data_IF_869112642514
#
_entry.id   IF_869112642514
#
_cell.length_a   1.000
_cell.length_b   1.000
_cell.length_c   1.000
_cell.angle_alpha   90.00
_cell.angle_beta   90.00
_cell.angle_gamma   90.00
#
_symmetry.space_group_name_H-M   'P 1'
#
loop_
_entity.id
_entity.type
_entity.pdbx_description
1 polymer ?
#
# COMPACT_ATOMS: atom_id res chain seq x y z
N UNK A 1 -7.00 -12.13 -15.90
CA UNK A 1 -5.88 -10.60 -16.41
C UNK A 1 -5.35 -10.45 -14.98
N UNK A 2 -4.20 -10.24 -14.71
CA UNK A 2 -3.12 -9.99 -13.51
C UNK A 2 -3.96 -8.70 -13.38
N UNK A 3 -3.38 -8.60 -11.98
CA UNK A 3 -3.64 -6.88 -11.48
C UNK A 3 -2.09 -6.41 -11.62
N UNK A 4 -2.67 -5.51 -12.16
CA UNK A 4 -1.03 -4.76 -12.42
C UNK A 4 -0.30 -4.13 -11.92
N UNK A 5 -0.74 -4.00 -10.51
CA UNK A 5 0.11 -3.52 -9.32
C UNK A 5 -0.64 -3.59 -8.04
N UNK A 6 -0.21 -3.93 -6.67
CA UNK A 6 -0.81 -4.30 -5.45
C UNK A 6 0.29 -3.93 -4.55
N UNK A 7 0.10 -3.56 -3.63
CA UNK A 7 0.79 -3.69 -2.01
C UNK A 7 0.43 -3.91 -1.00
N UNK A 8 0.39 -4.88 0.09
CA UNK A 8 -0.13 -5.16 1.42
C UNK A 8 0.27 -4.79 2.26
N UNK A 9 -0.42 -3.87 2.96
CA UNK A 9 0.12 -3.06 4.46
C UNK A 9 -0.08 -4.37 5.83
N UNK A 10 0.93 -4.58 6.21
CA UNK A 10 0.40 -5.57 7.56
C UNK A 10 1.36 -5.31 8.43
N UNK A 11 1.41 -6.31 9.33
CA UNK A 11 2.34 -5.93 10.53
C UNK A 11 3.68 -6.61 10.13
N UNK A 12 4.70 -5.75 10.81
CA UNK A 12 6.33 -5.92 10.73
C UNK A 12 6.84 -6.50 12.23
N UNK A 13 6.99 -7.76 12.23
CA UNK A 13 7.45 -7.74 13.60
C UNK A 13 6.48 -7.52 14.66
N UNK A 14 6.86 -6.99 15.82
CA UNK A 14 5.82 -6.28 16.85
C UNK A 14 5.79 -4.59 17.06
N UNK A 15 6.73 -3.99 16.40
CA UNK A 15 6.12 -2.31 16.80
C UNK A 15 6.18 -1.96 15.26
N UNK A 16 5.64 -2.24 14.16
CA UNK A 16 5.95 -1.72 12.95
C UNK A 16 5.42 -2.03 11.77
N UNK A 17 5.06 -2.23 10.78
CA UNK A 17 4.32 -2.25 9.82
C UNK A 17 5.12 -2.22 8.86
N UNK A 18 4.69 -3.28 7.63
CA UNK A 18 5.64 -2.91 6.44
C UNK A 18 4.62 -2.90 4.98
N UNK A 19 5.21 -2.54 3.83
CA UNK A 19 4.10 -2.35 2.59
C UNK A 19 4.98 -3.47 1.66
N UNK A 20 4.62 -4.77 1.09
CA UNK A 20 5.06 -5.52 0.65
C UNK A 20 4.57 -5.36 -0.23
N UNK A 21 5.05 -5.95 -1.35
CA UNK A 21 4.60 -6.88 -2.91
C UNK A 21 4.14 -7.78 -3.06
N UNK A 22 2.67 -8.40 -3.07
CA UNK A 22 2.83 -9.71 -2.92
C UNK A 22 3.55 -11.13 -3.41
N UNK A 23 3.61 -11.69 -3.22
CA UNK A 23 5.25 -12.91 -3.54
C UNK A 23 6.61 -11.77 -3.33
N UNK A 24 6.94 -10.85 -2.95
CA UNK A 24 8.28 -10.68 -2.90
C UNK A 24 8.47 -10.96 -1.66
N UNK A 25 10.00 -10.93 -1.74
CA UNK A 25 10.68 -11.66 -0.11
C UNK A 25 10.79 -10.55 0.88
N UNK A 26 10.82 -9.84 0.24
CA UNK A 26 11.54 -8.47 0.93
C UNK A 26 10.38 -7.37 1.47
N UNK A 27 10.22 -6.04 2.34
CA UNK A 27 9.49 -5.60 2.11
C UNK A 27 9.57 -3.88 1.39
N UNK A 28 8.71 -3.53 0.86
CA UNK A 28 9.19 -2.82 0.18
C UNK A 28 9.54 -1.29 1.15
N UNK A 29 8.44 -0.97 2.42
CA UNK A 29 9.31 -0.03 2.86
C UNK A 29 8.66 -0.45 4.50
N UNK A 30 9.30 -0.19 5.78
CA UNK A 30 8.97 -0.61 6.80
C UNK A 30 8.71 0.86 7.52
N UNK A 31 7.76 0.85 8.11
CA UNK A 31 7.31 2.04 9.20
C UNK A 31 7.34 2.23 10.55
N UNK A 32 6.90 3.05 10.76
CA UNK A 32 6.62 2.74 12.14
C UNK A 32 4.92 2.33 12.89
N UNK A 33 4.65 2.82 12.48
CA UNK A 33 2.82 2.81 12.37
C UNK A 33 2.17 2.62 11.22
N UNK A 34 0.73 1.84 11.33
CA UNK A 34 0.23 1.74 10.24
C UNK A 34 -0.06 3.11 9.19
N UNK A 35 -0.42 3.61 9.57
CA UNK A 35 -0.56 5.32 9.23
C UNK A 35 0.14 5.36 8.21
N UNK A 36 1.52 5.50 8.93
CA UNK A 36 2.44 5.86 8.23
C UNK A 36 2.89 4.67 6.51
N UNK A 37 2.45 3.38 7.10
CA UNK A 37 2.80 2.22 6.30
C UNK A 37 1.75 2.35 5.35
N UNK A 38 0.56 2.45 5.27
CA UNK A 38 -0.63 2.96 4.24
C UNK A 38 -0.27 4.32 3.45
N UNK A 39 0.40 5.04 3.89
CA UNK A 39 0.68 6.72 3.49
C UNK A 39 1.28 5.96 1.88
N UNK A 40 2.90 5.47 2.93
CA UNK A 40 3.92 5.12 1.88
C UNK A 40 3.58 4.01 1.13
N UNK A 41 2.65 3.20 1.02
CA UNK A 41 1.93 2.27 0.33
C UNK A 41 1.29 3.15 -1.16
N UNK A 42 0.41 4.21 -0.51
CA UNK A 42 -0.36 5.05 -1.50
C UNK A 42 0.62 6.00 -2.19
N UNK A 43 1.24 6.31 -1.76
CA UNK A 43 2.82 6.77 -2.56
C UNK A 43 3.30 5.86 -3.26
N UNK A 44 3.71 4.90 -3.04
CA UNK A 44 4.45 3.75 -4.00
C UNK A 44 3.58 3.45 -5.31
N UNK A 45 2.22 3.24 -4.78
CA UNK A 45 1.17 3.20 -5.77
C UNK A 45 1.17 3.79 -6.85
N UNK A 46 1.11 5.43 -6.37
CA UNK A 46 1.10 6.23 -6.96
C UNK A 46 2.08 6.63 -8.16
N UNK A 47 3.14 6.10 -7.74
CA UNK A 47 4.14 6.89 -8.65
C UNK A 47 4.05 5.67 -9.75
N UNK A 48 3.44 4.23 -9.14
CA UNK A 48 3.99 3.34 -10.23
C UNK A 48 2.96 2.93 -10.85
N UNK A 49 1.59 4.18 -11.16
CA UNK A 49 0.74 4.14 -12.01
C UNK A 49 -0.77 3.95 -11.43
N UNK A 50 -0.64 3.39 -10.30
CA UNK A 50 -1.91 3.29 -9.44
C UNK A 50 -2.12 1.62 -9.27
N UNK A 51 -3.17 0.97 -8.38
CA UNK A 51 -2.80 -0.12 -8.00
C UNK A 51 -3.95 -0.50 -6.94
N UNK A 52 -3.66 -1.56 -6.61
CA UNK A 52 -4.67 -1.75 -5.19
C UNK A 52 -3.53 -2.19 -4.23
N UNK A 53 -4.44 -1.33 -2.99
CA UNK A 53 -4.25 -1.47 -1.87
C UNK A 53 -5.02 -2.39 -0.44
N UNK A 54 -4.06 -3.43 -0.25
CA UNK A 54 -4.69 -4.38 0.84
C UNK A 54 -4.01 -3.93 2.14
N UNK A 55 -4.69 -4.22 3.49
CA UNK A 55 -4.55 -3.52 4.70
C UNK A 55 -4.64 -4.80 4.97
N UNK A 56 -3.79 -5.73 5.83
CA UNK A 56 -4.26 -6.27 6.65
C UNK A 56 -3.97 -6.32 8.26
N UNK A 57 -4.63 -5.97 9.34
CA UNK A 57 -4.53 -6.13 10.88
C UNK A 57 -5.40 -6.95 10.99
N UNK A 58 -4.92 -7.34 12.61
CA UNK A 58 -5.26 -8.57 13.30
C UNK A 58 -6.30 -9.58 13.14
N UNK A 59 -7.62 -8.18 12.46
CA UNK A 59 -8.79 -9.06 12.35
C UNK A 59 -9.60 -8.53 11.66
N UNK A 60 -9.03 -7.45 11.04
CA UNK A 60 -9.86 -6.58 9.81
C UNK A 60 -8.99 -6.77 8.53
N UNK A 61 -9.41 -6.60 6.94
CA UNK A 61 -8.44 -6.92 5.67
C UNK A 61 -9.54 -6.09 5.11
N UNK A 62 -8.19 -4.95 4.60
CA UNK A 62 -9.22 -3.79 3.72
C UNK A 62 -8.42 -3.54 2.68
N UNK A 63 -9.22 -3.22 1.59
CA UNK A 63 -8.47 -3.27 0.29
C UNK A 63 -9.27 -1.56 -0.45
N UNK A 64 -8.37 -0.81 -1.66
CA UNK A 64 -8.64 0.28 -1.61
C UNK A 64 -7.65 0.24 -2.94
N UNK A 65 -8.48 0.87 -4.01
CA UNK A 65 -8.04 1.31 -5.20
C UNK A 65 -6.76 2.63 -4.99
N UNK A 66 -5.71 2.33 -5.83
CA UNK A 66 -4.94 3.42 -5.35
C UNK A 66 -4.98 3.96 -7.37
N UNK A 67 -5.70 5.40 -7.54
CA UNK A 67 -5.23 6.22 -8.72
C UNK A 67 -3.58 6.41 -8.90
N UNK A 68 -3.18 6.90 -9.97
CA UNK A 68 -2.04 7.43 -10.52
C UNK A 68 -2.05 9.14 -10.25
N UNK A 69 -0.97 9.36 -9.75
CA UNK A 69 -0.94 10.39 -9.27
C UNK A 69 -0.85 11.81 -9.77
N UNK A 70 -1.23 11.67 -11.06
CA UNK A 70 -1.43 12.82 -11.98
C UNK A 70 -2.74 12.42 -12.15
N UNK A 71 -3.65 11.75 -11.43
CA UNK A 71 -5.17 11.84 -12.16
C UNK A 71 -5.71 12.99 -11.89
N UNK A 72 -6.89 13.87 -12.56
CA UNK A 72 -6.95 15.08 -12.39
C UNK A 72 -8.10 14.90 -10.58
N UNK A 73 -8.86 13.35 -10.50
CA UNK A 73 -9.60 14.11 -9.63
C UNK A 73 -9.02 13.95 -8.18
N UNK A 74 -7.46 13.72 -8.38
CA UNK A 74 -6.85 13.80 -7.13
C UNK A 74 -6.04 14.54 -6.88
N UNK A 75 -5.76 15.78 -8.01
CA UNK A 75 -5.27 17.09 -7.98
C UNK A 75 -6.23 18.18 -7.29
N UNK A 76 -7.03 17.92 -7.45
CA UNK A 76 -8.45 19.04 -7.11
C UNK A 76 -8.67 18.75 -5.35
N UNK A 77 -8.35 17.48 -4.77
CA UNK A 77 -7.62 17.85 -3.44
C UNK A 77 -8.41 18.94 -2.48
#
# INVERSE_FOLDING_TARGET
>A
MAVPNSRIVQRHGDDSWEVRKPGASRASAVEPTQAEAIQRARDILKNDGGGELKIRSENIRQQDTIYPGNDPRSSKG
#
